data_IF_949564774166
#
_entry.id   IF_949564774166
#
_cell.length_a   1.000
_cell.length_b   1.000
_cell.length_c   1.000
_cell.angle_alpha   90.00
_cell.angle_beta   90.00
_cell.angle_gamma   90.00
#
_symmetry.space_group_name_H-M   'P 1'
#
loop_
_entity.id
_entity.type
_entity.pdbx_description
1 polymer ?
#
# COMPACT_ATOMS: atom_id res chain seq x y z
N UNK A 1 17.03 -14.86 13.46
CA UNK A 1 17.01 -16.05 12.46
C UNK A 1 15.31 -16.85 11.73
N UNK A 2 15.21 -15.74 11.36
CA UNK A 2 14.01 -15.64 10.70
C UNK A 2 13.74 -16.60 9.18
N UNK A 3 13.23 -18.23 9.05
CA UNK A 3 13.40 -18.87 8.54
C UNK A 3 13.16 -18.88 6.77
N UNK A 4 13.77 -19.39 5.75
CA UNK A 4 13.82 -18.38 4.36
C UNK A 4 12.41 -19.01 3.85
N UNK A 5 11.95 -19.87 3.96
CA UNK A 5 10.33 -20.65 3.34
C UNK A 5 9.15 -19.92 3.91
N UNK A 6 9.07 -18.52 4.01
CA UNK A 6 7.86 -17.92 3.71
C UNK A 6 7.84 -16.78 2.62
N UNK A 7 8.54 -16.85 1.69
CA UNK A 7 8.51 -15.94 0.84
C UNK A 7 7.73 -16.68 -0.42
N UNK A 8 6.48 -15.35 -0.65
CA UNK A 8 5.61 -15.50 -1.23
C UNK A 8 4.12 -15.87 -0.79
N UNK A 9 3.68 -16.63 0.44
CA UNK A 9 2.48 -16.81 0.77
C UNK A 9 1.64 -15.41 1.75
N UNK A 10 0.66 -15.25 1.16
CA UNK A 10 0.07 -13.79 1.74
C UNK A 10 -0.60 -14.61 2.64
N UNK A 11 -0.66 -14.04 4.59
CA UNK A 11 -1.16 -14.85 5.14
C UNK A 11 -3.19 -14.01 5.46
N UNK A 12 -3.74 -14.69 5.67
CA UNK A 12 -5.15 -13.51 6.51
C UNK A 12 -4.72 -13.22 7.37
N UNK A 13 -5.50 -11.51 7.40
CA UNK A 13 -5.07 -10.88 8.40
C UNK A 13 -6.03 -10.87 9.35
N UNK A 14 -5.50 -10.46 11.22
CA UNK A 14 -6.76 -10.59 11.72
C UNK A 14 -7.63 -9.77 11.71
N UNK A 15 -8.74 -9.47 12.50
CA UNK A 15 -9.52 -8.78 12.46
C UNK A 15 -9.35 -7.59 13.08
N UNK A 16 -8.27 -7.35 13.68
CA UNK A 16 -7.70 -5.85 14.00
C UNK A 16 -6.49 -5.79 12.75
N UNK A 17 -5.87 -6.08 12.10
CA UNK A 17 -5.52 -6.04 11.39
C UNK A 17 -6.12 -5.44 9.76
N UNK A 18 -7.21 -6.30 9.81
CA UNK A 18 -8.09 -6.10 8.25
C UNK A 18 -8.65 -4.62 8.63
N UNK A 19 -8.98 -4.28 9.75
CA UNK A 19 -9.29 -3.06 10.15
C UNK A 19 -8.59 -1.80 10.23
N UNK A 20 -7.47 -2.26 10.14
CA UNK A 20 -6.69 -0.98 10.29
C UNK A 20 -6.07 -1.01 8.89
N UNK A 21 -6.02 -2.01 7.65
CA UNK A 21 -6.14 -1.43 6.38
C UNK A 21 -6.84 -1.09 5.92
N UNK A 22 -8.46 -1.23 6.24
CA UNK A 22 -9.62 -0.71 5.77
C UNK A 22 -9.60 0.51 5.78
N UNK A 23 -8.72 1.72 5.64
CA UNK A 23 -8.53 2.87 5.92
C UNK A 23 -7.79 3.64 4.88
N UNK A 24 -8.35 4.45 3.62
CA UNK A 24 -7.38 4.72 2.22
C UNK A 24 -6.06 5.80 3.52
N UNK A 25 -6.36 6.63 4.44
CA UNK A 25 -5.79 7.10 4.35
C UNK A 25 -4.88 6.63 5.61
N UNK A 26 -4.61 5.49 5.93
CA UNK A 26 -3.64 4.75 6.54
C UNK A 26 -2.70 3.78 5.99
N UNK A 27 -3.67 3.37 4.49
CA UNK A 27 -2.43 2.78 3.51
C UNK A 27 -1.47 4.32 3.15
N UNK A 28 -1.98 5.35 2.82
CA UNK A 28 -1.48 6.66 2.46
C UNK A 28 -0.24 6.71 3.89
N UNK A 29 -0.45 6.76 4.98
CA UNK A 29 0.52 6.93 6.01
C UNK A 29 1.46 5.95 5.71
N UNK A 30 1.37 4.08 5.55
CA UNK A 30 1.93 3.31 5.17
C UNK A 30 3.33 3.60 4.39
N UNK A 31 2.45 4.21 3.12
CA UNK A 31 3.51 4.35 1.89
C UNK A 31 4.22 5.73 2.27
N UNK A 32 3.84 6.62 2.64
CA UNK A 32 4.70 7.81 3.15
C UNK A 32 5.96 7.27 4.34
N UNK A 33 5.80 6.54 5.13
CA UNK A 33 6.91 6.51 6.00
C UNK A 33 7.58 4.81 5.63
N UNK A 34 7.34 4.36 4.67
CA UNK A 34 8.27 3.11 4.01
C UNK A 34 9.38 2.90 3.78
N UNK A 35 9.69 4.82 2.80
CA UNK A 35 11.16 4.88 2.05
C UNK A 35 12.26 5.77 3.76
N UNK A 36 11.51 6.84 4.24
CA UNK A 36 12.05 7.73 5.37
C UNK A 36 11.13 7.79 6.58
N UNK A 37 11.75 7.40 7.52
CA UNK A 37 10.97 7.55 8.74
C UNK A 37 10.55 9.14 8.85
N UNK A 38 9.15 9.26 9.51
CA UNK A 38 8.64 10.28 9.50
C UNK A 38 8.22 10.60 11.31
N UNK A 39 8.21 11.74 11.76
CA UNK A 39 7.40 12.11 12.85
C UNK A 39 5.87 12.38 12.29
N UNK A 40 4.79 12.16 13.39
CA UNK A 40 3.47 12.46 13.51
C UNK A 40 3.02 13.89 12.99
N UNK A 41 3.84 14.76 13.38
CA UNK A 41 3.56 15.83 12.79
C UNK A 41 4.03 16.09 11.25
N UNK A 42 4.74 15.73 10.32
CA UNK A 42 5.37 15.60 9.03
C UNK A 42 4.57 14.43 8.29
N UNK A 43 4.12 13.74 8.89
CA UNK A 43 2.69 13.08 8.44
C UNK A 43 1.81 13.72 8.01
N UNK A 44 1.07 14.85 9.36
CA UNK A 44 0.44 15.57 9.70
C UNK A 44 0.02 16.38 8.49
N UNK A 45 1.00 17.10 8.28
CA UNK A 45 1.29 18.34 7.34
C UNK A 45 1.28 17.58 5.70
N UNK A 46 2.37 16.14 5.43
CA UNK A 46 2.36 15.84 3.95
C UNK A 46 0.91 15.41 3.72
N UNK A 47 -0.05 15.23 4.74
CA UNK A 47 -1.70 14.62 4.31
C UNK A 47 -2.59 15.72 4.41
N UNK A 48 -1.73 17.02 4.84
CA UNK A 48 -3.28 17.89 5.01
C UNK A 48 -3.98 17.78 6.31
N UNK A 49 -3.50 17.00 7.66
CA UNK A 49 -4.41 16.43 9.01
C UNK A 49 -3.64 17.38 9.95
N UNK A 50 -5.00 17.24 10.95
CA UNK A 50 -4.47 17.76 12.21
C UNK A 50 -3.38 16.90 12.94
N UNK A 51 -2.33 17.35 13.33
CA UNK A 51 -1.92 16.48 13.99
C UNK A 51 -2.33 15.28 14.83
N UNK A 52 -3.81 15.82 15.74
CA UNK A 52 -4.31 15.07 16.72
C UNK A 52 -4.85 13.72 15.83
N UNK A 53 -5.68 14.03 14.70
CA UNK A 53 -6.14 13.07 13.83
C UNK A 53 -5.23 12.11 13.53
N UNK A 54 -4.02 12.31 12.95
CA UNK A 54 -2.89 12.04 12.22
C UNK A 54 -2.54 11.15 13.58
N UNK A 55 -2.26 11.46 14.59
CA UNK A 55 -1.46 10.65 15.81
C UNK A 55 -2.14 9.27 16.33
N UNK A 56 -4.11 9.36 16.13
CA UNK A 56 -4.96 8.38 16.41
C UNK A 56 -4.63 7.57 15.22
N UNK A 57 -4.45 8.06 13.94
CA UNK A 57 -4.13 6.78 12.48
C UNK A 57 -2.58 5.86 12.94
N UNK A 58 -1.81 6.71 13.33
CA UNK A 58 -0.33 6.55 13.12
C UNK A 58 -0.35 5.21 14.78
N UNK A 59 -0.92 5.65 16.06
CA UNK A 59 -1.24 4.25 17.03
C UNK A 59 -1.85 3.37 16.23
N UNK A 60 -2.93 3.58 15.71
CA UNK A 60 -3.95 2.38 15.26
C UNK A 60 -3.17 1.62 14.44
N UNK A 61 -2.14 1.93 13.62
CA UNK A 61 -1.04 1.18 12.91
C UNK A 61 0.29 0.82 13.64
N UNK A 62 0.64 1.72 14.48
CA UNK A 62 1.44 1.24 15.98
C UNK A 62 1.23 -0.20 16.75
N UNK A 63 -0.04 -0.21 17.29
CA UNK A 63 -0.66 -1.18 17.88
C UNK A 63 -1.00 -2.27 16.89
N UNK A 64 -1.28 -2.49 15.87
CA UNK A 64 -1.01 -3.08 14.93
C UNK A 64 0.42 -4.05 14.49
N UNK A 65 1.39 -3.22 14.42
CA UNK A 65 2.61 -3.36 13.92
C UNK A 65 2.83 -2.87 12.87
N UNK A 66 2.05 -2.51 12.06
CA UNK A 66 2.45 -1.68 10.63
C UNK A 66 3.08 -0.98 10.50
N UNK A 67 3.37 0.06 11.64
CA UNK A 67 4.53 0.72 12.07
C UNK A 67 4.96 0.54 13.12
N UNK A 68 6.32 0.57 13.13
CA UNK A 68 7.18 1.05 14.67
C UNK A 68 8.00 2.58 14.79
N UNK A 69 7.99 2.61 15.86
CA UNK A 69 8.02 4.09 16.39
C UNK A 69 9.95 3.92 16.76
N UNK A 70 10.33 4.44 16.46
CA UNK A 70 11.94 4.64 16.25
C UNK A 70 12.41 5.36 17.79
N UNK A 71 13.76 5.02 17.76
CA UNK A 71 14.38 6.14 18.64
C UNK A 71 14.36 7.58 18.20
N UNK A 72 13.53 8.33 19.56
CA UNK A 72 13.19 9.46 19.81
C UNK A 72 14.47 10.87 19.22
N UNK A 73 14.14 11.66 17.84
CA UNK A 73 15.00 12.98 17.60
C UNK A 73 14.73 13.98 18.29
N UNK A 74 15.96 15.16 18.63
CA UNK A 74 15.57 16.15 18.87
C UNK A 74 15.02 16.96 17.56
N UNK A 75 13.94 17.67 17.73
CA UNK A 75 13.18 18.19 16.74
C UNK A 75 13.62 19.56 16.82
N UNK A 76 12.75 20.51 16.10
CA UNK A 76 13.13 21.88 15.75
C UNK A 76 12.48 22.26 17.10
N UNK A 77 12.85 23.14 17.59
CA UNK A 77 13.64 23.78 19.11
C UNK A 77 13.44 22.91 20.33
N UNK A 78 14.46 22.08 19.92
CA UNK A 78 14.71 20.78 21.33
C UNK A 78 13.72 20.01 21.83
N UNK A 79 12.35 19.74 20.38
CA UNK A 79 11.27 19.62 20.98
C UNK A 79 11.72 17.58 20.64
N UNK A 80 11.25 16.57 21.72
CA UNK A 80 11.75 15.24 21.60
C UNK A 80 10.22 14.95 20.64
N UNK A 81 10.66 14.88 19.24
CA UNK A 81 9.70 13.95 18.70
C UNK A 81 10.74 12.19 18.10
N UNK A 82 9.30 11.39 17.92
CA UNK A 82 9.24 10.46 17.29
C UNK A 82 9.16 9.99 16.22
N UNK A 83 10.02 9.54 15.28
CA UNK A 83 9.95 8.94 14.31
C UNK A 83 9.08 7.55 13.57
N UNK A 84 8.33 7.42 12.88
CA UNK A 84 7.59 6.24 12.56
C UNK A 84 8.31 5.60 11.12
N UNK A 85 8.36 4.91 11.17
CA UNK A 85 8.88 3.69 10.12
C UNK A 85 7.81 2.87 9.45
N UNK A 86 7.13 2.38 8.19
CA UNK A 86 6.38 0.93 7.83
C UNK A 86 7.42 -0.40 8.08
N UNK A 87 6.67 -0.85 8.97
CA UNK A 87 7.35 -2.52 9.01
C UNK A 87 7.11 -3.11 7.33
N UNK A 88 6.76 -2.85 6.57
CA UNK A 88 6.42 -3.72 5.29
C UNK A 88 5.40 -4.60 5.67
N UNK A 89 4.81 -5.26 6.25
CA UNK A 89 3.96 -6.46 6.95
C UNK A 89 2.78 -5.83 6.09
N UNK A 90 2.13 -4.86 5.59
CA UNK A 90 0.91 -5.00 4.96
C UNK A 90 0.95 -5.64 3.96
N UNK A 91 2.64 -6.19 3.22
CA UNK A 91 2.37 -6.42 1.90
C UNK A 91 2.30 -7.69 1.53
N UNK A 92 2.53 -8.22 2.81
CA UNK A 92 2.32 -10.20 3.60
C UNK A 92 0.88 -10.44 3.98
N UNK A 93 0.12 -9.59 3.87
CA UNK A 93 -1.53 -9.62 4.52
C UNK A 93 -2.72 -9.29 3.15
N UNK A 94 -3.11 -10.97 3.16
CA UNK A 94 -4.57 -11.06 2.26
C UNK A 94 -5.93 -10.45 3.51
N UNK A 95 -6.32 -9.33 2.42
CA UNK A 95 -7.36 -8.56 3.72
C UNK A 95 -8.36 -8.54 2.81
N UNK A 96 -9.75 -9.56 3.03
CA UNK A 96 -11.23 -9.29 1.93
C UNK A 96 -11.48 -7.87 1.96
N UNK A 97 -11.53 -7.27 3.05
CA UNK A 97 -12.11 -5.82 3.59
C UNK A 97 -11.24 -4.49 3.06
N UNK A 98 -9.97 -4.60 2.61
CA UNK A 98 -9.29 -3.92 1.79
C UNK A 98 -9.33 -3.53 0.62
N UNK A 99 -9.77 -3.89 -0.48
CA UNK A 99 -9.76 -3.66 -1.89
C UNK A 99 -10.46 -2.17 -1.95
N UNK A 100 -11.61 -1.67 -1.45
CA UNK A 100 -11.89 -0.20 -1.51
C UNK A 100 -11.31 0.96 -1.10
N UNK A 101 -10.26 0.37 0.33
CA UNK A 101 -9.41 1.56 0.99
C UNK A 101 -8.30 1.17 0.17
N UNK A 102 -7.39 0.47 -0.91
CA UNK A 102 -6.69 0.45 -1.11
C UNK A 102 -6.88 1.20 -2.47
N UNK A 103 -7.97 0.95 -3.63
CA UNK A 103 -8.34 1.88 -5.04
C UNK A 103 -8.62 3.62 -4.40
N UNK A 104 -9.13 3.72 -3.30
CA UNK A 104 -9.53 4.43 -2.81
C UNK A 104 -7.96 5.91 -2.44
N UNK A 105 -6.94 5.01 -2.08
CA UNK A 105 -5.73 5.33 -1.40
C UNK A 105 -5.07 5.83 -2.81
N UNK A 106 -5.58 4.51 -3.62
CA UNK A 106 -4.81 5.32 -5.06
C UNK A 106 -5.70 6.06 -5.84
N UNK A 107 -6.34 6.27 -5.87
CA UNK A 107 -7.00 8.05 -6.70
C UNK A 107 -7.06 9.08 -5.76
N UNK A 108 -6.44 8.83 -4.34
CA UNK A 108 -6.24 10.08 -4.03
C UNK A 108 -4.28 10.18 -4.13
N UNK A 109 -3.98 9.58 -4.31
CA UNK A 109 -2.45 9.68 -4.74
C UNK A 109 -2.61 9.89 -6.22
N UNK A 110 -2.81 9.53 -7.19
CA UNK A 110 -2.83 9.50 -8.79
C UNK A 110 -3.78 11.37 -8.75
N UNK A 111 -4.72 11.92 -7.90
CA UNK A 111 -5.32 12.80 -8.25
C UNK A 111 -4.10 14.59 -8.34
N UNK A 112 -3.04 13.57 -7.30
CA UNK A 112 -1.89 15.00 -7.56
C UNK A 112 -0.96 15.13 -8.57
N UNK A 113 -0.68 13.52 -9.01
CA UNK A 113 0.29 13.88 -10.12
C UNK A 113 -0.44 14.53 -11.56
N UNK A 114 0.50 15.35 -11.94
CA UNK A 114 0.11 15.57 -13.01
C UNK A 114 0.31 14.70 -14.01
N UNK A 115 -0.83 15.34 -14.71
CA UNK A 115 -1.55 14.06 -16.32
C UNK A 115 -0.12 13.79 -17.01
N UNK A 116 0.76 14.57 -17.41
CA UNK A 116 1.65 14.12 -18.49
C UNK A 116 2.80 12.97 -17.90
N UNK A 117 2.52 13.03 -16.14
CA UNK A 117 3.51 12.42 -15.56
C UNK A 117 2.89 10.69 -15.44
N UNK A 118 1.70 10.53 -15.92
CA UNK A 118 0.82 9.48 -15.14
C UNK A 118 1.06 8.37 -16.72
N UNK A 119 1.20 7.23 -16.32
CA UNK A 119 1.38 5.94 -17.23
C UNK A 119 0.19 5.20 -16.88
N UNK A 120 -0.85 5.64 -18.27
CA UNK A 120 -2.58 4.71 -17.68
C UNK A 120 -2.27 3.98 -19.12
N UNK A 121 -2.66 2.32 -18.54
CA UNK A 121 -3.24 1.27 -19.24
C UNK A 121 -4.28 0.81 -19.09
N UNK A 122 -5.40 0.66 -19.93
CA UNK A 122 -6.45 -0.01 -19.74
C UNK A 122 -6.44 -1.21 -20.96
N UNK A 123 -6.66 -2.29 -20.81
CA UNK A 123 -6.63 -3.33 -21.28
C UNK A 123 -7.90 -4.52 -21.13
N UNK A 124 -8.88 -4.55 -22.46
CA UNK A 124 -10.25 -5.50 -21.99
C UNK A 124 -9.54 -6.74 -22.38
N UNK A 125 -9.43 -8.16 -21.89
CA UNK A 125 -9.48 -9.46 -21.87
C UNK A 125 -10.58 -9.97 -22.04
N UNK A 126 -10.86 -11.31 -23.20
CA UNK A 126 -11.91 -12.32 -22.78
C UNK A 126 -10.78 -13.70 -23.16
N UNK A 127 -10.71 -14.03 -21.74
CA UNK A 127 -9.75 -15.61 -21.43
C UNK A 127 -10.15 -16.69 -21.45
N UNK A 128 -9.75 -18.09 -21.62
CA UNK A 128 -10.17 -18.76 -20.93
C UNK A 128 -9.61 -18.46 -19.16
N UNK A 129 -10.27 -19.58 -18.31
CA UNK A 129 -9.87 -19.60 -16.89
C UNK A 129 -8.64 -19.98 -17.09
N UNK A 130 -7.56 -21.28 -17.60
CA UNK A 130 -6.52 -21.20 -17.32
C UNK A 130 -5.48 -20.15 -17.75
N UNK A 131 -6.02 -19.23 -19.05
CA UNK A 131 -5.39 -18.24 -19.29
C UNK A 131 -5.19 -17.05 -18.76
N UNK A 132 -6.57 -17.12 -18.11
CA UNK A 132 -6.18 -15.73 -16.53
C UNK A 132 -5.66 -16.23 -15.25
N UNK A 133 -5.71 -17.37 -14.97
CA UNK A 133 -5.09 -18.12 -14.17
C UNK A 133 -3.23 -17.75 -14.36
N UNK A 134 -2.92 -17.97 -15.53
CA UNK A 134 -1.43 -17.73 -15.93
C UNK A 134 -1.59 -16.63 -16.05
N UNK A 135 -2.26 -15.43 -16.46
CA UNK A 135 -2.15 -13.81 -16.72
C UNK A 135 -1.80 -13.66 -14.81
N UNK A 136 -2.82 -13.53 -14.03
CA UNK A 136 -2.47 -13.16 -12.73
C UNK A 136 -1.21 -13.93 -12.09
N UNK A 137 -0.67 -15.34 -12.36
CA UNK A 137 0.41 -15.62 -11.74
C UNK A 137 1.76 -14.56 -12.31
N UNK A 138 1.70 -14.56 -13.66
CA UNK A 138 2.63 -13.85 -14.08
C UNK A 138 3.18 -12.07 -13.72
N UNK A 139 1.24 -11.94 -13.94
CA UNK A 139 1.93 -10.59 -13.11
C UNK A 139 2.26 -10.69 -11.62
N UNK A 140 1.54 -11.66 -11.02
CA UNK A 140 1.55 -11.20 -9.18
C UNK A 140 3.63 -11.48 -9.28
N UNK A 141 4.25 -12.88 -10.42
CA UNK A 141 5.26 -12.66 -9.80
C UNK A 141 6.35 -11.40 -10.25
N UNK A 142 5.69 -10.90 -11.59
CA UNK A 142 6.74 -9.77 -12.05
C UNK A 142 6.46 -8.78 -10.57
N UNK A 143 5.20 -8.30 -9.99
CA UNK A 143 4.89 -7.57 -8.45
C UNK A 143 6.21 -8.08 -7.97
N UNK A 144 6.21 -9.36 -7.43
CA UNK A 144 7.04 -9.65 -6.21
C UNK A 144 8.78 -9.30 -6.50
N UNK A 145 8.90 -9.99 -8.09
CA UNK A 145 10.47 -9.59 -8.31
C UNK A 145 10.97 -8.34 -7.94
N UNK A 146 9.82 -7.28 -8.67
CA UNK A 146 10.46 -5.92 -8.20
C UNK A 146 10.45 -5.35 -6.89
N UNK A 147 8.90 -6.00 -6.19
CA UNK A 147 8.88 -5.89 -4.64
C UNK A 147 10.77 -5.69 -3.98
N UNK A 148 10.89 -7.33 -4.41
CA UNK A 148 12.04 -7.56 -3.60
C UNK A 148 13.65 -7.14 -3.68
N UNK A 149 13.54 -6.67 -4.84
CA UNK A 149 15.14 -5.84 -4.86
C UNK A 149 15.00 -4.67 -4.31
N UNK A 150 16.43 -4.23 -4.04
CA UNK A 150 16.74 -3.68 -3.01
C UNK A 150 16.26 -2.01 -3.42
N UNK A 151 16.05 -1.14 -2.53
CA UNK A 151 15.60 0.38 -2.59
C UNK A 151 16.60 1.29 -2.71
N UNK A 152 16.47 2.05 -4.12
CA UNK A 152 18.24 2.85 -3.99
C UNK A 152 17.03 3.86 -3.67
N UNK A 153 17.62 4.76 -2.62
CA UNK A 153 17.20 6.14 -1.87
C UNK A 153 17.08 7.39 -2.83
N UNK A 154 18.29 7.16 -3.76
CA UNK A 154 17.97 8.41 -4.59
C UNK A 154 17.46 8.37 -6.38
N UNK A 155 17.33 7.60 -6.23
CA UNK A 155 15.66 7.14 -7.36
C UNK A 155 14.68 7.88 -6.89
N UNK A 156 13.74 8.65 -8.13
CA UNK A 156 12.98 9.26 -7.95
C UNK A 156 11.76 7.78 -7.50
N UNK A 157 10.85 8.20 -6.69
CA UNK A 157 10.18 7.26 -5.92
C UNK A 157 8.88 6.82 -7.45
N UNK A 158 8.41 5.95 -7.10
CA UNK A 158 7.29 5.29 -8.06
C UNK A 158 5.98 4.46 -7.61
N UNK A 159 4.95 4.23 -8.02
CA UNK A 159 3.98 4.13 -7.40
C UNK A 159 3.31 3.33 -8.57
N UNK A 160 3.24 1.89 -8.42
CA UNK A 160 2.79 1.12 -9.09
C UNK A 160 1.22 0.68 -8.56
N UNK A 161 0.11 0.35 -8.98
CA UNK A 161 -1.17 0.34 -8.67
C UNK A 161 -1.69 -0.91 -10.25
N UNK A 162 -2.19 -2.31 -9.91
CA UNK A 162 -2.78 -3.06 -10.62
C UNK A 162 -4.17 -3.61 -10.63
N UNK A 163 -4.95 -3.67 -11.44
CA UNK A 163 -6.49 -4.38 -10.64
C UNK A 163 -7.37 -4.72 -11.91
N UNK A 164 -7.35 -6.11 -11.65
CA UNK A 164 -7.82 -7.17 -12.21
C UNK A 164 -9.18 -7.21 -12.00
N UNK A 165 -10.34 -6.93 -12.79
CA UNK A 165 -11.58 -7.85 -12.16
C UNK A 165 -12.61 -7.96 -13.51
N UNK A 166 -14.12 -8.21 -12.71
CA UNK A 166 -14.78 -8.89 -14.11
C UNK A 166 -15.40 -7.14 -14.84
N UNK A 167 -15.39 -7.69 -16.54
CA UNK A 167 -15.87 -6.21 -17.17
C UNK A 167 -17.31 -6.76 -16.69
N UNK A 168 -17.90 -5.84 -15.84
CA UNK A 168 -19.27 -5.92 -16.36
C UNK A 168 -19.90 -4.80 -17.53
N UNK A 169 -19.15 -3.91 -18.14
CA UNK A 169 -19.81 -3.32 -19.18
C UNK A 169 -19.83 -4.35 -20.35
N UNK A 170 -19.41 -4.88 -20.82
CA UNK A 170 -19.83 -5.85 -21.41
C UNK A 170 -20.70 -7.13 -21.47
N UNK A 171 -21.82 -6.90 -22.58
CA UNK A 171 -22.99 -7.98 -22.43
C UNK A 171 -22.35 -9.17 -22.26
N UNK A 172 -22.78 -10.88 -21.36
CA UNK A 172 -22.45 -11.72 -21.48
C UNK A 172 -23.28 -12.37 -23.05
N UNK A 173 -22.33 -12.93 -23.70
CA UNK A 173 -22.57 -13.66 -25.12
C UNK A 173 -24.24 -14.79 -24.63
N UNK A 174 -24.87 -13.89 -25.64
CA UNK A 174 -26.45 -15.05 -25.56
C UNK A 174 -26.12 -16.49 -25.86
N UNK A 175 -26.11 -17.66 -25.11
CA UNK A 175 -26.09 -18.83 -25.99
C UNK A 175 -26.92 -19.07 -27.08
N UNK A 176 -26.61 -19.52 -28.30
CA UNK A 176 -27.05 -20.14 -29.06
C UNK A 176 -28.41 -20.50 -28.70
#
# INVERSE_FOLDING_TARGET
MTSPEQVGVRREATDAEARALASGLRLRILRLTLDEPLTNREIAEALGLNPATALHHVRTLVDTGFLEALEPRRGRRGAREIPYRSTGRSWYMSTPVGASSLLEAFLAEIATVPEPDRDLTRLGLRLPAAELEELRARLWELVQEFHDRPRDPEAEPWSLFVALHPDTSQRPRRSP
#
